data_IF_355488742924
#
_entry.id   IF_355488742924
#
_cell.length_a   1.000
_cell.length_b   1.000
_cell.length_c   1.000
_cell.angle_alpha   90.00
_cell.angle_beta   90.00
_cell.angle_gamma   90.00
#
_symmetry.space_group_name_H-M   'P 1'
#
loop_
_entity.id
_entity.type
_entity.pdbx_description
1 polymer ?
#
# COMPACT_ATOMS: atom_id res chain seq x y z
N UNK A 1 -17.97 2.43 -20.29
CA UNK A 1 -18.00 2.99 -19.58
C UNK A 1 -18.51 2.81 -18.09
N UNK A 2 -18.51 1.69 -17.19
CA UNK A 2 -19.40 1.42 -16.22
C UNK A 2 -18.91 1.99 -15.37
N UNK A 3 -19.58 3.05 -14.44
CA UNK A 3 -19.39 3.75 -13.47
C UNK A 3 -19.18 2.69 -12.41
N UNK A 4 -18.04 2.49 -11.38
CA UNK A 4 -18.01 1.47 -10.37
C UNK A 4 -19.00 2.31 -9.37
N UNK A 5 -19.62 0.75 -8.58
CA UNK A 5 -20.35 1.18 -7.62
C UNK A 5 -19.57 2.30 -6.35
N UNK A 6 -19.84 3.82 -5.66
CA UNK A 6 -19.18 4.53 -4.80
C UNK A 6 -18.83 3.57 -3.70
N UNK A 7 -17.21 3.68 -3.51
CA UNK A 7 -16.95 2.99 -2.11
C UNK A 7 -18.13 3.84 -0.93
N UNK A 8 -18.13 2.88 0.14
CA UNK A 8 -18.81 3.89 0.94
C UNK A 8 -17.33 3.85 2.20
N UNK A 9 -17.14 5.38 2.76
CA UNK A 9 -16.48 5.79 3.56
C UNK A 9 -17.12 5.72 4.79
N UNK A 10 -16.14 5.20 6.00
CA UNK A 10 -16.10 4.97 7.02
C UNK A 10 -14.65 5.65 8.34
N UNK A 11 -15.17 6.18 9.09
CA UNK A 11 -13.92 6.92 10.22
C UNK A 11 -14.41 5.65 11.48
N UNK A 12 -12.72 5.71 11.56
CA UNK A 12 -12.22 5.13 12.83
C UNK A 12 -11.86 5.84 13.47
N UNK A 13 -12.31 6.48 14.82
CA UNK A 13 -12.29 7.72 16.02
C UNK A 13 -10.51 7.31 16.56
N UNK A 14 -9.99 7.96 16.97
CA UNK A 14 -8.65 8.32 17.64
C UNK A 14 -7.88 9.42 16.87
N UNK A 15 -6.73 9.33 17.83
CA UNK A 15 -5.54 10.50 17.23
C UNK A 15 -4.83 10.00 16.78
N UNK A 16 -4.45 10.04 15.11
CA UNK A 16 -5.21 10.50 14.41
C UNK A 16 -6.32 9.82 13.67
N UNK A 17 -7.39 10.73 13.58
CA UNK A 17 -9.04 9.79 12.99
C UNK A 17 -8.64 9.51 11.52
N UNK A 18 -9.32 7.52 11.10
CA UNK A 18 -8.40 7.15 9.66
C UNK A 18 -10.03 7.50 9.57
N UNK A 19 -9.81 7.49 7.97
CA UNK A 19 -11.01 7.14 7.07
C UNK A 19 -10.73 5.45 6.25
N UNK A 20 -11.31 4.67 6.60
CA UNK A 20 -11.69 3.69 5.52
C UNK A 20 -13.13 3.51 4.56
N UNK A 21 -12.46 2.73 3.14
CA UNK A 21 -13.26 2.39 2.83
C UNK A 21 -13.96 0.54 2.68
N UNK A 22 -15.17 0.76 2.55
CA UNK A 22 -15.40 -0.33 2.26
C UNK A 22 -15.85 -0.33 0.68
N UNK A 23 -15.43 -1.12 -0.65
CA UNK A 23 -16.02 -1.28 -1.52
C UNK A 23 -17.25 -1.87 -1.85
N UNK A 24 -18.17 -2.65 -1.18
CA UNK A 24 -18.94 -3.72 -1.32
C UNK A 24 -20.09 -3.06 -0.27
N UNK A 25 -21.11 -2.43 -0.45
CA UNK A 25 -22.37 -2.42 0.33
C UNK A 25 -22.56 -3.42 0.94
N UNK A 26 -22.94 -3.07 2.01
CA UNK A 26 -23.04 -3.97 3.62
C UNK A 26 -24.61 -4.63 3.24
N UNK A 27 -24.51 -5.69 3.06
CA UNK A 27 -26.07 -6.39 2.69
C UNK A 27 -26.46 -6.40 4.06
N UNK A 28 -27.54 -6.56 4.11
CA UNK A 28 -28.46 -5.97 5.35
C UNK A 28 -28.38 -7.39 6.06
N UNK A 29 -27.88 -8.12 6.04
CA UNK A 29 -27.83 -9.38 6.20
C UNK A 29 -26.50 -9.70 7.76
N UNK A 30 -25.62 -8.47 8.25
CA UNK A 30 -24.54 -8.50 9.35
C UNK A 30 -25.37 -8.86 10.56
N UNK A 31 -26.01 -9.68 10.60
CA UNK A 31 -26.65 -10.18 12.15
C UNK A 31 -25.56 -10.38 12.76
N UNK A 32 -25.05 -10.29 14.13
CA UNK A 32 -24.36 -10.82 15.32
C UNK A 32 -24.53 -12.33 15.35
N UNK A 33 -23.68 -13.19 14.91
CA UNK A 33 -23.44 -14.32 15.34
C UNK A 33 -23.67 -15.63 13.74
N UNK A 34 -23.63 -14.92 12.93
CA UNK A 34 -23.44 -15.78 11.51
C UNK A 34 -22.04 -15.82 11.60
N UNK A 35 -21.30 -17.01 11.69
CA UNK A 35 -20.27 -17.73 11.33
C UNK A 35 -19.22 -18.13 9.93
N UNK A 36 -20.20 -17.51 8.82
CA UNK A 36 -19.89 -17.82 7.71
C UNK A 36 -19.46 -16.76 6.84
N UNK A 37 -18.70 -15.77 6.98
CA UNK A 37 -18.27 -14.70 6.36
C UNK A 37 -16.97 -14.15 6.09
N UNK A 38 -16.55 -14.31 4.47
CA UNK A 38 -15.53 -14.54 4.19
C UNK A 38 -13.90 -13.72 4.85
N UNK A 39 -12.81 -14.11 4.83
CA UNK A 39 -12.05 -13.19 5.63
C UNK A 39 -11.83 -11.96 5.42
N UNK A 40 -11.28 -11.18 6.32
CA UNK A 40 -11.34 -9.31 5.61
C UNK A 40 -9.95 -9.34 5.21
N UNK A 41 -10.21 -8.91 3.95
CA UNK A 41 -8.66 -8.08 3.36
C UNK A 41 -8.79 -6.90 3.92
N UNK A 42 -7.06 -6.59 4.29
CA UNK A 42 -7.22 -4.74 4.35
C UNK A 42 -6.48 -4.32 3.46
N UNK A 43 -6.17 -3.59 2.94
CA UNK A 43 -5.49 -2.82 1.95
C UNK A 43 -4.83 -1.69 2.30
N UNK A 44 -3.18 -1.54 1.93
CA UNK A 44 -2.61 -0.35 2.78
C UNK A 44 -1.86 0.09 1.91
N UNK A 45 -2.17 2.10 1.14
CA UNK A 45 -1.25 2.07 -0.07
C UNK A 45 0.38 2.38 0.34
N UNK A 46 0.59 3.03 -0.92
CA UNK A 46 2.00 3.74 -0.61
C UNK A 46 2.08 4.95 0.06
N UNK A 47 3.17 5.95 -0.04
CA UNK A 47 3.37 6.77 0.08
C UNK A 47 3.01 7.64 -1.24
N UNK A 48 2.19 9.15 -0.84
CA UNK A 48 2.21 9.87 -1.62
C UNK A 48 0.38 9.60 -2.35
N UNK A 49 0.32 8.29 -1.88
CA UNK A 49 -1.32 7.59 -2.61
C UNK A 49 -2.63 7.91 -1.57
N UNK A 50 -3.86 7.00 -2.26
CA UNK A 50 -4.64 7.11 -1.09
C UNK A 50 -5.73 5.90 -1.31
N UNK A 51 -6.51 5.50 -0.81
CA UNK A 51 -6.95 4.21 -0.74
C UNK A 51 -7.64 3.77 -2.03
N UNK A 52 -8.28 4.33 -3.19
CA UNK A 52 -8.68 4.32 -4.32
C UNK A 52 -7.53 4.01 -5.25
N UNK A 53 -6.05 4.41 -4.59
CA UNK A 53 -5.16 3.67 -5.47
C UNK A 53 -5.21 2.29 -5.73
N UNK A 54 -6.02 1.19 -4.96
CA UNK A 54 -6.42 -0.05 -5.05
C UNK A 54 -7.52 -0.31 -6.30
N UNK A 55 -8.27 0.65 -6.31
CA UNK A 55 -9.36 0.28 -7.32
C UNK A 55 -9.69 -0.58 -8.39
N UNK A 56 -8.15 -0.85 -9.19
CA UNK A 56 -7.71 -2.07 -10.37
C UNK A 56 -7.80 -3.39 -9.39
N UNK A 57 -7.40 -3.52 -8.55
CA UNK A 57 -6.89 -4.47 -7.60
C UNK A 57 -8.24 -5.53 -6.81
N UNK A 58 -8.89 -4.52 -6.42
CA UNK A 58 -10.46 -4.48 -5.46
C UNK A 58 -11.21 -5.12 -6.87
N UNK A 59 -11.51 -4.14 -7.97
CA UNK A 59 -12.55 -4.84 -8.82
C UNK A 59 -11.64 -6.17 -9.47
N UNK A 60 -10.62 -6.49 -9.35
CA UNK A 60 -10.37 -7.91 -9.90
C UNK A 60 -10.54 -9.01 -8.65
N UNK A 61 -10.33 -8.48 -7.34
CA UNK A 61 -10.82 -9.82 -6.03
C UNK A 61 -12.33 -9.38 -6.17
N UNK A 62 -12.96 -8.61 -6.89
CA UNK A 62 -14.53 -8.79 -6.63
C UNK A 62 -15.24 -9.47 -8.35
N UNK A 63 -14.75 -9.64 -9.04
CA UNK A 63 -14.78 -10.31 -10.01
C UNK A 63 -15.16 -11.43 -9.70
N UNK A 64 -16.26 -11.85 -9.98
CA UNK A 64 -17.00 -13.35 -9.79
C UNK A 64 -16.69 -14.24 -10.67
N UNK A 65 -15.41 -15.16 -10.11
CA UNK A 65 -15.08 -15.88 -11.15
C UNK A 65 -15.95 -17.69 -10.58
N UNK A 66 -16.63 -18.61 -10.90
CA UNK A 66 -16.39 -19.68 -10.79
C UNK A 66 -15.64 -20.40 -9.86
N UNK A 67 -15.18 -20.67 -8.57
CA UNK A 67 -14.30 -20.83 -7.48
C UNK A 67 -14.04 -19.99 -7.07
N UNK A 68 -14.11 -18.84 -7.11
CA UNK A 68 -13.62 -17.78 -6.13
C UNK A 68 -14.26 -17.37 -4.87
N UNK A 69 -15.15 -18.38 -4.50
CA UNK A 69 -15.98 -17.92 -2.73
C UNK A 69 -15.32 -18.77 -1.93
N UNK A 70 -15.20 -18.56 -0.66
CA UNK A 70 -15.06 -20.02 0.20
C UNK A 70 -16.84 -19.61 1.19
N UNK A 71 -17.62 -20.52 1.04
CA UNK A 71 -18.54 -20.31 0.96
C UNK A 71 -19.98 -19.75 0.78
N UNK A 72 -19.68 -19.50 -0.73
CA UNK A 72 -20.43 -18.57 -1.52
C UNK A 72 -20.27 -17.07 -1.31
N UNK A 73 -18.93 -16.47 -0.71
CA UNK A 73 -19.05 -15.19 -0.38
C UNK A 73 -17.26 -14.46 -0.94
N UNK A 74 -17.65 -13.48 -1.20
CA UNK A 74 -16.11 -13.12 -1.47
C UNK A 74 -15.40 -12.42 -0.36
N UNK A 75 -13.95 -12.45 -0.35
CA UNK A 75 -13.51 -11.53 0.97
C UNK A 75 -14.01 -10.17 1.43
N UNK A 76 -14.30 -10.03 2.65
CA UNK A 76 -14.48 -8.76 2.82
C UNK A 76 -12.99 -7.82 2.66
N UNK A 77 -13.79 -6.64 2.28
CA UNK A 77 -12.52 -5.77 1.43
C UNK A 77 -12.62 -4.64 2.50
N UNK A 78 -11.43 -3.82 3.23
CA UNK A 78 -11.78 -2.94 3.54
C UNK A 78 -10.21 -2.33 3.49
N UNK A 79 -10.25 -0.91 2.75
CA UNK A 79 -9.48 0.13 2.06
C UNK A 79 -9.15 1.33 2.84
N UNK A 80 -8.05 1.14 3.66
CA UNK A 80 -7.24 2.38 4.53
C UNK A 80 -7.30 3.79 3.91
N UNK A 81 -7.33 4.70 3.92
CA UNK A 81 -6.62 5.96 3.76
C UNK A 81 -5.28 6.03 4.99
N UNK A 82 -4.31 6.47 4.79
CA UNK A 82 -3.28 6.09 6.13
C UNK A 82 -3.25 7.54 6.65
N UNK A 83 -2.86 7.94 7.41
CA UNK A 83 -2.91 9.16 8.10
C UNK A 83 -2.23 10.05 6.83
N UNK A 84 -2.49 11.20 7.34
CA UNK A 84 -2.09 12.44 6.33
C UNK A 84 -2.00 12.61 5.08
N UNK A 85 -3.09 10.94 4.60
CA UNK A 85 -3.33 11.08 3.04
C UNK A 85 -4.78 10.29 2.51
N UNK A 86 -5.56 10.85 1.65
CA UNK A 86 -6.70 10.48 1.46
C UNK A 86 -7.62 11.61 2.44
N UNK A 87 -8.51 10.82 2.54
CA UNK A 87 -9.72 11.44 3.74
C UNK A 87 -9.38 11.26 5.73
N UNK A 88 -8.10 10.83 5.77
CA UNK A 88 -7.58 10.63 6.84
C UNK A 88 -7.58 11.69 7.33
N UNK A 89 -7.26 12.16 8.80
CA UNK A 89 -6.60 13.28 9.54
C UNK A 89 -5.30 13.26 9.51
N UNK A 90 -4.79 14.47 9.40
CA UNK A 90 -3.01 14.93 9.85
C UNK A 90 -2.90 14.75 10.80
N UNK A 91 -1.38 14.02 11.20
CA UNK A 91 -1.05 13.84 12.04
C UNK A 91 0.58 14.72 12.57
N UNK A 92 1.05 14.70 13.80
CA UNK A 92 2.25 15.29 13.99
C UNK A 92 3.67 14.68 13.77
N UNK A 93 3.49 13.01 13.07
CA UNK A 93 4.58 12.39 12.90
C UNK A 93 4.49 10.95 12.08
N UNK A 94 4.74 10.85 11.09
CA UNK A 94 4.72 10.05 9.88
C UNK A 94 6.17 9.10 9.63
N UNK A 95 6.18 8.24 10.75
CA UNK A 95 7.11 7.23 10.80
C UNK A 95 6.74 6.20 9.93
N UNK A 96 6.87 4.97 9.68
CA UNK A 96 6.55 3.75 9.32
C UNK A 96 5.68 2.90 10.41
N UNK A 97 6.34 3.18 11.97
CA UNK A 97 6.12 2.07 13.11
C UNK A 97 4.37 3.38 13.86
N UNK A 98 4.21 4.65 13.18
CA UNK A 98 2.97 5.42 13.46
C UNK A 98 2.17 4.57 12.92
N UNK A 99 2.20 4.74 11.19
CA UNK A 99 1.10 4.28 10.38
C UNK A 99 0.67 2.59 10.67
N UNK A 100 1.61 1.78 11.67
CA UNK A 100 1.57 0.41 11.90
C UNK A 100 0.58 0.27 13.07
N UNK A 101 1.19 1.38 14.06
CA UNK A 101 -0.02 1.63 14.91
C UNK A 101 -1.56 1.90 14.77
N UNK A 102 -1.49 2.77 13.96
CA UNK A 102 -3.28 3.03 13.37
C UNK A 102 -3.62 1.72 12.30
N UNK A 103 -3.01 0.88 11.62
CA UNK A 103 -3.33 -0.35 10.99
C UNK A 103 -3.31 -1.35 11.73
N UNK A 104 -2.92 -1.40 13.04
CA UNK A 104 -3.10 -2.16 14.48
C UNK A 104 -4.24 -1.84 15.11
N UNK A 105 -4.74 -0.68 15.27
CA UNK A 105 -5.82 -0.09 15.91
C UNK A 105 -6.83 -0.44 15.07
N UNK A 106 -7.18 -0.22 13.46
CA UNK A 106 -8.36 -0.91 12.96
C UNK A 106 -8.14 -2.13 13.08
N UNK A 107 -7.50 -3.05 12.57
CA UNK A 107 -7.28 -4.88 12.84
C UNK A 107 -7.21 -4.91 14.01
N UNK A 108 -7.39 -4.34 15.12
CA UNK A 108 -7.53 -4.66 16.57
C UNK A 108 -9.18 -3.96 17.00
N UNK A 109 -9.93 -3.29 16.74
CA UNK A 109 -11.49 -3.33 16.24
C UNK A 109 -12.09 -3.93 14.98
N UNK A 110 -11.67 -4.21 14.01
CA UNK A 110 -12.29 -5.50 13.22
C UNK A 110 -12.58 -6.63 13.31
N UNK A 111 -11.07 -7.46 14.23
CA UNK A 111 -11.03 -8.60 14.60
C UNK A 111 -9.85 -9.58 13.12
N UNK A 112 -10.00 -10.77 12.90
CA UNK A 112 -8.94 -11.17 11.98
C UNK A 112 -8.83 -11.04 10.83
N UNK A 113 -7.79 -11.00 9.84
CA UNK A 113 -8.00 -10.64 8.54
C UNK A 113 -6.64 -10.94 7.83
N UNK A 114 -6.28 -10.58 6.49
CA UNK A 114 -5.60 -10.85 5.74
C UNK A 114 -5.11 -8.92 5.02
N UNK A 115 -3.58 -8.83 5.47
CA UNK A 115 -3.29 -7.67 4.92
C UNK A 115 -2.36 -7.18 3.48
N UNK A 116 -2.61 -6.81 2.61
CA UNK A 116 -2.21 -6.32 1.95
C UNK A 116 -1.36 -5.37 2.01
N UNK A 117 -0.50 -4.97 1.43
CA UNK A 117 0.18 -3.03 1.58
C UNK A 117 1.08 -3.63 0.45
N UNK A 118 1.02 -1.75 -0.13
CA UNK A 118 1.99 -1.80 -0.97
C UNK A 118 3.02 -0.43 -0.85
N UNK A 119 4.33 -0.98 -1.32
CA UNK A 119 5.28 0.16 -0.64
C UNK A 119 5.63 0.51 0.47
N UNK A 120 4.93 1.72 1.10
CA UNK A 120 5.15 2.08 3.05
C UNK A 120 3.88 0.90 3.45
N UNK A 121 2.69 0.73 2.36
CA UNK A 121 1.80 -0.09 3.26
C UNK A 121 2.29 -1.37 3.40
N UNK A 122 3.03 -2.06 2.65
CA UNK A 122 3.66 -3.58 2.76
C UNK A 122 4.68 -3.22 3.74
N UNK A 123 5.55 -2.25 3.90
CA UNK A 123 6.46 -2.47 5.40
C UNK A 123 5.26 -2.15 6.24
N UNK A 124 4.11 -1.47 6.59
CA UNK A 124 2.87 -1.53 7.40
C UNK A 124 2.36 -3.06 7.70
N UNK A 125 2.34 -3.87 6.96
CA UNK A 125 1.55 -4.59 6.54
C UNK A 125 2.97 -6.05 7.28
N UNK A 126 3.72 -5.29 6.78
CA UNK A 126 4.58 -6.35 7.63
C UNK A 126 5.03 -5.76 9.21
N UNK A 127 4.97 -5.77 9.38
CA UNK A 127 4.92 -4.28 11.03
C UNK A 127 3.45 -5.35 11.40
N UNK A 128 2.69 -5.06 11.42
CA UNK A 128 1.26 -5.89 11.71
C UNK A 128 1.25 -7.05 11.73
N UNK A 129 1.90 -7.42 10.96
CA UNK A 129 1.67 -9.14 11.23
C UNK A 129 2.80 -9.78 11.95
N UNK A 130 3.95 -9.47 12.15
CA UNK A 130 4.84 -9.21 13.18
C UNK A 130 4.29 -9.30 14.81
N UNK A 131 3.13 -8.28 14.83
CA UNK A 131 2.72 -7.61 16.37
C UNK A 131 1.95 -8.34 16.40
N UNK A 132 1.15 -8.85 15.47
CA UNK A 132 -0.59 -9.16 15.98
C UNK A 132 -0.74 -10.65 15.35
N UNK A 133 -0.29 -12.09 15.65
CA UNK A 133 0.31 -12.93 15.18
C UNK A 133 -1.18 -13.89 15.35
N UNK A 134 -2.18 -13.10 16.58
CA UNK A 134 -3.31 -13.87 16.70
C UNK A 134 -4.38 -13.15 15.90
N UNK A 135 -4.76 -11.70 15.03
CA UNK A 135 -4.83 -11.40 13.86
C UNK A 135 -4.92 -11.43 12.87
N UNK A 136 -3.82 -11.23 12.48
CA UNK A 136 -2.81 -11.02 10.98
C UNK A 136 -2.69 -12.60 10.68
N UNK A 137 -4.18 -13.05 10.25
CA UNK A 137 -3.86 -14.60 9.34
C UNK A 137 -3.06 -15.03 8.19
N UNK A 138 -2.67 -13.98 7.20
CA UNK A 138 -1.67 -13.72 6.25
C UNK A 138 -1.19 -12.57 5.65
N UNK A 139 -0.32 -12.69 4.89
CA UNK A 139 0.42 -11.17 4.62
C UNK A 139 0.91 -10.89 3.41
N UNK A 140 0.24 -10.16 2.29
CA UNK A 140 0.78 -9.54 0.72
C UNK A 140 1.48 -8.41 0.98
N UNK A 141 2.93 -8.44 0.74
CA UNK A 141 3.66 -7.37 0.60
C UNK A 141 3.94 -7.17 -0.87
N UNK A 142 3.71 -5.75 -1.09
CA UNK A 142 4.02 -5.59 -2.54
C UNK A 142 5.03 -4.62 -2.80
N UNK A 143 6.04 -5.27 -3.25
CA UNK A 143 7.57 -4.13 -3.53
C UNK A 143 7.83 -3.04 -2.38
N UNK A 144 8.08 -3.66 -1.37
CA UNK A 144 8.44 -2.62 0.18
C UNK A 144 9.32 -2.02 -0.21
N UNK A 145 9.82 -0.81 -0.11
CA UNK A 145 11.30 0.23 -0.44
C UNK A 145 12.24 -0.21 0.91
N UNK A 146 12.10 -1.12 1.57
CA UNK A 146 13.05 -1.15 3.13
C UNK A 146 14.54 -0.33 3.05
N UNK A 147 15.31 -0.76 3.15
CA UNK A 147 16.58 0.59 3.38
C UNK A 147 16.35 1.13 2.28
N UNK A 148 16.57 0.83 0.82
CA UNK A 148 16.47 1.81 -0.63
C UNK A 148 15.69 3.13 -0.36
N UNK A 149 15.11 3.07 0.17
CA UNK A 149 14.28 4.53 0.77
C UNK A 149 13.90 5.22 2.58
N UNK A 150 15.12 4.25 3.22
CA UNK A 150 15.57 4.62 4.45
C UNK A 150 16.77 5.71 4.27
N UNK A 151 17.94 5.11 5.19
CA UNK A 151 18.77 5.89 5.29
C UNK A 151 19.65 5.84 3.82
N UNK A 152 19.63 5.25 3.18
CA UNK A 152 20.15 5.35 1.47
C UNK A 152 19.54 6.05 0.68
N UNK A 153 18.43 6.81 0.78
CA UNK A 153 17.24 7.56 -0.04
C UNK A 153 17.92 9.06 -0.46
N UNK A 154 19.37 9.04 0.23
CA UNK A 154 20.11 10.52 -0.08
C UNK A 154 20.96 10.74 -1.67
N UNK A 155 20.23 11.08 -2.33
CA UNK A 155 21.22 11.39 -3.98
C UNK A 155 19.91 10.11 -5.09
N UNK A 156 19.10 9.21 -4.33
CA UNK A 156 18.20 8.77 -5.00
C UNK A 156 17.37 9.05 -6.01
N UNK A 157 16.82 8.82 -7.07
CA UNK A 157 15.55 9.16 -7.76
C UNK A 157 14.21 9.32 -6.91
N UNK A 158 14.42 8.52 -5.84
CA UNK A 158 13.23 8.73 -4.97
C UNK A 158 13.02 9.72 -3.82
N UNK A 159 14.65 10.46 -3.60
CA UNK A 159 14.52 11.37 -2.80
C UNK A 159 14.50 12.53 -3.48
N UNK A 160 14.76 13.21 -5.00
CA UNK A 160 14.25 13.43 -6.22
C UNK A 160 12.66 14.13 -6.41
N UNK A 161 12.15 12.98 -6.58
CA UNK A 161 10.46 12.90 -6.58
C UNK A 161 9.79 13.18 -5.27
N UNK A 162 10.46 12.66 -4.64
CA UNK A 162 9.68 13.04 -2.95
C UNK A 162 9.91 14.63 -2.80
N UNK A 163 10.96 15.60 -2.64
CA UNK A 163 11.59 16.67 -2.99
C UNK A 163 10.39 17.44 -3.94
N UNK A 164 9.91 17.23 -4.95
CA UNK A 164 9.95 17.46 -5.93
C UNK A 164 8.00 17.47 -5.89
N UNK A 165 7.65 16.50 -5.33
CA UNK A 165 6.35 16.21 -4.94
C UNK A 165 5.77 16.65 -3.55
N UNK A 166 6.49 16.79 -2.67
CA UNK A 166 6.04 18.14 -1.93
C UNK A 166 6.24 19.49 -1.89
N UNK A 167 6.97 19.66 -2.88
CA UNK A 167 7.27 21.32 -3.54
C UNK A 167 6.13 21.69 -3.88
N UNK A 168 5.56 20.67 -4.92
CA UNK A 168 4.58 20.78 -5.72
C UNK A 168 3.17 20.85 -4.67
N UNK A 169 2.71 20.41 -4.02
CA UNK A 169 2.03 19.82 -2.92
C UNK A 169 1.89 21.33 -2.02
N UNK A 170 2.99 21.56 -1.65
CA UNK A 170 3.35 23.28 -0.57
C UNK A 170 2.73 24.28 -1.37
N UNK A 171 3.51 24.49 -2.82
CA UNK A 171 2.71 25.28 -3.91
C UNK A 171 1.02 25.64 -3.85
N UNK A 172 -0.07 24.12 -3.71
CA UNK A 172 -1.29 24.34 -3.93
C UNK A 172 -1.76 24.01 -5.34
N UNK A 173 -2.95 24.75 -5.56
CA UNK A 173 -3.73 24.57 -6.84
C UNK A 173 -4.36 23.46 -6.72
N UNK A 174 -4.89 23.44 -7.59
CA UNK A 174 -6.42 22.44 -8.34
C UNK A 174 -5.16 21.39 -9.03
N UNK A 175 -6.36 20.27 -8.97
CA UNK A 175 -5.52 18.79 -9.43
C UNK A 175 -5.15 19.04 -11.10
N UNK A 176 -5.16 19.45 -11.76
CA UNK A 176 -4.56 20.07 -13.35
C UNK A 176 -3.45 21.13 -12.85
N UNK A 177 -3.34 21.68 -11.94
CA UNK A 177 -1.78 22.47 -11.93
C UNK A 177 -1.16 21.34 -10.99
N UNK A 178 -1.59 20.89 -10.31
CA UNK A 178 -0.98 19.72 -9.80
C UNK A 178 -0.36 18.67 -10.97
N UNK A 179 -1.03 18.15 -11.19
CA UNK A 179 -0.58 17.32 -12.45
C UNK A 179 0.48 17.81 -13.36
N UNK A 180 0.64 19.46 -13.90
CA UNK A 180 1.78 20.24 -14.31
C UNK A 180 2.51 20.23 -13.61
N UNK A 181 2.75 20.34 -11.73
CA UNK A 181 4.05 20.71 -11.30
C UNK A 181 4.52 19.28 -11.37
N UNK A 182 3.76 17.89 -11.56
CA UNK A 182 4.43 16.73 -11.23
C UNK A 182 5.43 16.15 -12.05
N UNK A 183 4.67 16.72 -14.02
CA UNK A 183 5.46 16.39 -14.85
C UNK A 183 6.39 17.06 -15.21
N UNK A 184 6.76 18.40 -14.57
CA UNK A 184 7.98 18.94 -14.42
C UNK A 184 9.51 18.29 -13.12
N UNK A 185 9.09 17.74 -12.40
CA UNK A 185 9.95 17.04 -11.46
C UNK A 185 10.40 16.24 -12.59
N UNK A 186 12.44 16.66 -12.05
CA UNK A 186 12.97 15.89 -12.94
C UNK A 186 13.56 14.98 -11.81
N UNK A 187 14.04 14.03 -13.03
CA UNK A 187 14.92 12.84 -12.05
C UNK A 187 16.25 12.40 -12.91
N UNK A 188 17.00 12.05 -11.46
CA UNK A 188 18.36 11.43 -12.19
C UNK A 188 18.04 9.97 -12.64
N UNK A 189 18.55 9.93 -14.21
CA UNK A 189 18.85 8.94 -14.59
C UNK A 189 19.91 8.59 -15.93
N UNK A 190 20.91 7.94 -14.59
CA UNK A 190 22.60 7.95 -14.91
C UNK A 190 23.00 9.16 -15.33
N UNK A 191 23.35 9.52 -16.13
CA UNK A 191 23.83 10.99 -16.67
C UNK A 191 23.66 11.77 -17.24
N UNK A 192 21.70 11.49 -16.88
CA UNK A 192 20.69 12.74 -17.77
C UNK A 192 20.43 12.50 -17.04
N UNK A 193 18.99 13.88 -16.86
CA UNK A 193 17.87 14.06 -16.44
C UNK A 193 16.78 13.97 -16.83
N UNK A 194 16.12 13.38 -16.50
CA UNK A 194 14.81 13.10 -17.03
C UNK A 194 13.12 13.73 -16.34
N UNK A 195 12.25 14.29 -17.18
CA UNK A 195 11.23 15.14 -17.02
C UNK A 195 10.21 13.63 -16.85
N UNK A 196 9.50 14.11 -15.66
CA UNK A 196 8.65 12.58 -15.03
C UNK A 196 7.00 12.55 -16.13
N UNK A 197 6.84 14.18 -17.13
CA UNK A 197 5.92 13.89 -18.00
C UNK A 197 6.75 13.46 -19.33
N UNK A 198 7.81 13.19 -19.04
CA UNK A 198 8.37 12.45 -20.84
C UNK A 198 8.13 10.90 -20.66
N UNK A 199 7.96 10.75 -19.70
CA UNK A 199 7.73 9.04 -19.05
C UNK A 199 6.75 8.72 -18.55
N UNK A 200 5.57 9.20 -18.12
CA UNK A 200 4.47 8.66 -17.54
C UNK A 200 2.97 9.57 -18.36
N UNK A 201 2.39 9.02 -18.59
CA UNK A 201 0.88 9.46 -19.07
C UNK A 201 0.45 10.37 -18.87
N UNK A 202 -0.78 11.22 -19.53
CA UNK A 202 -1.28 12.10 -18.85
C UNK A 202 -2.47 11.74 -17.93
N UNK A 203 -2.59 10.08 -17.72
CA UNK A 203 -3.78 9.60 -16.91
C UNK A 203 -3.51 9.73 -15.28
N UNK A 204 -1.83 8.91 -15.77
CA UNK A 204 -0.86 8.42 -14.44
C UNK A 204 -0.66 9.39 -13.54
N UNK A 205 -0.78 10.94 -14.06
CA UNK A 205 0.04 12.12 -13.68
C UNK A 205 -1.43 13.07 -12.79
N UNK A 206 -2.60 12.92 -13.87
CA UNK A 206 -3.81 13.84 -12.99
C UNK A 206 -4.26 12.29 -12.14
N UNK A 207 -3.95 11.14 -12.25
CA UNK A 207 -4.02 10.26 -10.95
C UNK A 207 -3.51 10.40 -10.02
N UNK A 208 -2.06 10.64 -10.15
CA UNK A 208 -0.96 10.80 -8.95
C UNK A 208 -1.45 12.64 -8.37
N UNK A 209 -1.86 13.45 -9.22
CA UNK A 209 -2.25 14.96 -8.70
C UNK A 209 -3.67 14.65 -7.75
N UNK A 210 -4.39 13.73 -8.39
CA UNK A 210 -5.56 13.67 -7.26
C UNK A 210 -5.33 13.27 -5.92
N UNK A 211 -4.49 12.32 -5.77
CA UNK A 211 -3.82 11.81 -4.42
C UNK A 211 -3.17 12.80 -3.84
N UNK A 212 -2.23 13.70 -4.26
CA UNK A 212 -1.66 14.25 -4.03
C UNK A 212 -2.14 15.42 -3.30
N UNK A 213 -3.25 16.07 -3.93
CA UNK A 213 -4.49 16.60 -3.75
C UNK A 213 -4.56 16.96 -2.04
N UNK A 214 -4.76 15.17 -1.66
CA UNK A 214 -4.97 15.50 -0.35
C UNK A 214 -3.88 14.75 0.79
N UNK A 215 -2.95 15.08 0.13
CA UNK A 215 -1.78 14.94 1.00
C UNK A 215 -1.54 15.94 2.08
N UNK A 216 -1.04 15.42 3.49
CA UNK A 216 -0.04 16.72 3.96
C UNK A 216 0.93 16.46 3.57
N UNK A 217 1.85 17.85 3.21
CA UNK A 217 2.95 17.63 2.78
C UNK A 217 4.19 17.42 3.59
N UNK A 218 3.74 17.29 5.00
CA UNK A 218 4.79 16.69 6.12
C UNK A 218 5.20 15.48 6.29
N UNK A 219 4.27 14.42 5.53
CA UNK A 219 4.26 12.88 4.97
C UNK A 219 5.52 12.61 4.61
N UNK A 220 6.35 14.01 3.77
CA UNK A 220 7.32 13.16 3.22
C UNK A 220 8.61 13.93 3.29
N UNK A 221 8.23 14.66 4.45
CA UNK A 221 9.61 15.33 5.12
C UNK A 221 10.66 14.29 5.92
N UNK A 222 10.05 13.18 6.73
CA UNK A 222 10.62 12.03 7.40
C UNK A 222 11.46 11.50 6.25
N UNK A 223 10.84 11.07 5.10
CA UNK A 223 10.93 10.15 3.89
C UNK A 223 12.14 11.02 3.31
N UNK A 224 12.13 11.86 3.01
CA UNK A 224 13.41 13.03 2.86
C UNK A 224 14.75 12.96 3.55
N UNK A 225 14.47 13.16 4.53
CA UNK A 225 15.63 12.86 5.50
C UNK A 225 16.04 12.08 5.73
N UNK A 226 15.35 10.04 5.42
CA UNK A 226 15.75 9.39 5.83
C UNK A 226 15.10 8.68 6.88
N UNK A 227 14.73 8.98 7.38
CA UNK A 227 14.21 8.82 9.28
C UNK A 227 12.74 8.08 9.33
N UNK A 228 12.23 8.10 8.26
CA UNK A 228 10.73 7.36 8.30
C UNK A 228 11.07 5.76 8.64
N UNK A 229 12.07 5.15 8.75
CA UNK A 229 12.42 3.78 9.29
C UNK A 229 12.99 4.03 11.19
N UNK A 230 13.01 5.06 11.28
CA UNK A 230 13.10 4.97 13.02
C UNK A 230 12.35 3.78 13.48
N UNK A 231 12.60 3.34 14.55
CA UNK A 231 11.84 2.18 15.09
C UNK A 231 11.77 0.79 14.47
N UNK A 232 11.34 0.87 12.99
CA UNK A 232 11.80 -0.05 12.30
C UNK A 232 12.76 -1.18 11.80
N UNK A 233 13.00 -2.14 12.32
CA UNK A 233 13.80 -3.19 11.69
C UNK A 233 13.17 -4.05 10.69
N UNK A 234 13.87 -4.03 9.30
CA UNK A 234 12.95 -4.98 8.32
C UNK A 234 13.37 -6.47 8.85
N UNK A 235 14.87 -6.70 9.01
CA UNK A 235 14.88 -7.88 9.32
C UNK A 235 14.59 -8.39 10.63
N UNK A 236 14.37 -7.83 11.37
CA UNK A 236 13.59 -8.39 12.87
C UNK A 236 12.17 -8.10 12.72
N UNK A 237 11.66 -7.63 11.87
CA UNK A 237 10.48 -8.18 11.73
C UNK A 237 9.71 -8.78 11.05
N UNK A 238 10.69 -9.27 9.90
CA UNK A 238 10.61 -10.21 9.13
C UNK A 238 10.62 -11.96 9.64
N UNK A 239 11.80 -11.55 10.66
CA UNK A 239 11.93 -13.17 11.61
C UNK A 239 10.97 -13.09 12.76
N UNK A 240 9.94 -12.24 13.05
CA UNK A 240 8.76 -12.39 13.68
C UNK A 240 7.30 -12.62 13.54
N UNK A 241 7.57 -12.50 11.85
CA UNK A 241 5.99 -12.79 11.01
C UNK A 241 6.11 -14.33 11.32
N UNK A 242 4.79 -14.71 11.64
CA UNK A 242 4.32 -16.34 11.97
C UNK A 242 3.12 -16.51 10.98
N UNK A 243 2.71 -16.03 10.21
CA UNK A 243 1.42 -16.26 9.35
C UNK A 243 1.90 -16.43 7.73
N UNK A 244 1.26 -17.43 6.87
CA UNK A 244 1.83 -17.38 5.03
C UNK A 244 1.81 -16.10 4.77
N UNK A 245 2.90 -15.60 4.36
CA UNK A 245 3.49 -14.46 3.73
C UNK A 245 4.11 -14.69 2.41
N UNK A 246 3.73 -13.61 1.42
CA UNK A 246 4.27 -13.80 0.16
C UNK A 246 4.76 -12.02 -0.08
N UNK A 247 6.06 -12.18 -0.57
CA UNK A 247 6.57 -11.02 -0.77
C UNK A 247 7.02 -11.01 -2.13
N UNK A 248 6.21 -9.87 -2.88
CA UNK A 248 5.88 -9.54 -4.23
C UNK A 248 6.49 -8.42 -4.45
N UNK A 249 8.24 -8.94 -5.54
CA UNK A 249 8.89 -8.37 -6.04
C UNK A 249 8.49 -7.65 -7.20
N UNK A 250 8.75 -6.29 -7.70
CA UNK A 250 8.71 -5.68 -9.05
C UNK A 250 10.24 -5.74 -9.11
N UNK A 251 10.55 -5.57 -10.75
CA UNK A 251 11.45 -5.85 -11.39
C UNK A 251 12.26 -4.43 -11.58
N UNK A 252 13.61 -4.50 -10.75
CA UNK A 252 14.23 -3.30 -10.40
C UNK A 252 14.52 -2.44 -11.35
N UNK A 253 14.76 -2.82 -12.67
CA UNK A 253 15.29 -2.79 -14.18
C UNK A 253 14.15 -2.13 -14.90
N UNK A 254 12.81 -1.93 -14.03
CA UNK A 254 11.43 -1.17 -14.67
C UNK A 254 11.16 0.34 -13.79
N UNK A 255 12.48 0.15 -12.53
CA UNK A 255 11.83 1.11 -11.23
C UNK A 255 10.75 0.34 -10.17
N UNK A 256 11.14 -0.85 -9.84
CA UNK A 256 10.51 -1.59 -9.12
C UNK A 256 11.79 -1.08 -7.76
N UNK A 257 10.94 -0.56 -6.26
CA UNK A 257 11.97 -0.46 -5.27
C UNK A 257 12.78 -1.05 -4.32
N UNK A 258 11.99 -2.75 -4.53
CA UNK A 258 12.91 -3.49 -3.48
C UNK A 258 14.04 -4.17 -4.49
N UNK A 259 14.77 -4.04 -3.85
CA UNK A 259 16.26 -4.85 -4.72
C UNK A 259 16.21 -6.28 -4.08
N UNK A 260 17.38 -6.57 -5.19
CA UNK A 260 17.56 -8.40 -4.93
C UNK A 260 18.12 -8.52 -4.16
N UNK A 261 18.75 -7.96 -3.51
CA UNK A 261 19.37 -8.39 -1.74
C UNK A 261 18.41 -8.23 -0.79
N UNK A 262 17.70 -7.21 -0.71
CA UNK A 262 17.19 -6.52 0.24
C UNK A 262 15.74 -8.05 0.01
N UNK A 263 14.93 -8.32 -1.03
CA UNK A 263 14.12 -9.18 -1.18
C UNK A 263 14.71 -10.70 -0.73
N UNK A 264 15.65 -10.89 -0.94
CA UNK A 264 16.56 -12.12 -0.45
C UNK A 264 16.65 -12.40 0.48
N UNK A 265 16.95 -11.05 1.23
CA UNK A 265 17.63 -11.01 3.07
C UNK A 265 16.15 -11.18 3.43
N UNK A 266 15.28 -10.41 3.06
CA UNK A 266 13.90 -10.21 4.39
C UNK A 266 13.42 -11.81 3.70
N UNK A 267 12.83 -12.30 2.64
CA UNK A 267 12.62 -13.68 2.26
C UNK A 267 13.46 -14.83 3.33
N UNK A 268 14.71 -14.91 3.28
CA UNK A 268 15.59 -15.51 3.96
C UNK A 268 15.08 -15.53 5.70
N UNK A 269 15.04 -14.22 6.41
CA UNK A 269 14.44 -14.02 7.57
C UNK A 269 13.20 -14.51 8.00
N UNK A 270 12.35 -14.43 7.13
CA UNK A 270 11.09 -15.04 7.34
C UNK A 270 10.67 -16.09 7.25
N UNK A 271 9.87 -16.76 8.25
CA UNK A 271 10.28 -18.76 7.89
C UNK A 271 8.83 -19.08 6.98
N UNK A 272 7.75 -18.81 6.78
CA UNK A 272 6.86 -18.84 5.86
C UNK A 272 6.69 -17.33 4.67
N UNK A 273 7.72 -17.36 3.94
CA UNK A 273 8.03 -16.16 3.12
C UNK A 273 8.25 -17.26 1.85
N UNK A 274 7.10 -16.99 0.96
CA UNK A 274 7.07 -17.18 -0.74
C UNK A 274 7.47 -16.01 -1.17
N UNK A 275 8.61 -15.92 -1.36
CA UNK A 275 9.20 -14.42 -2.82
C UNK A 275 8.59 -15.03 -4.32
N UNK A 276 7.91 -14.00 -4.73
CA UNK A 276 7.55 -14.15 -5.67
C UNK A 276 7.39 -12.93 -7.06
N UNK A 277 8.67 -12.96 -8.17
CA UNK A 277 9.02 -12.05 -8.43
C UNK A 277 8.02 -11.96 -10.01
N UNK A 278 8.11 -10.46 -10.42
CA UNK A 278 7.32 -10.00 -11.37
C UNK A 278 8.14 -9.02 -12.51
N UNK A 279 9.09 -10.10 -13.17
CA UNK A 279 9.76 -9.59 -14.25
C UNK A 279 8.70 -8.55 -15.55
N UNK A 280 9.69 -7.58 -15.80
CA UNK A 280 8.94 -6.69 -16.51
C UNK A 280 8.03 -5.52 -15.95
N UNK A 281 7.91 -5.92 -14.85
CA UNK A 281 6.76 -4.96 -14.10
C UNK A 281 7.32 -3.75 -13.30
N UNK A 282 6.97 -2.29 -13.11
CA UNK A 282 7.46 -1.75 -12.43
C UNK A 282 6.63 -1.64 -11.17
N UNK A 283 7.02 -0.38 -9.91
CA UNK A 283 6.68 -0.55 -8.81
C UNK A 283 4.85 -0.37 -8.67
N UNK A 284 4.41 -0.36 -9.33
CA UNK A 284 2.92 0.16 -9.22
C UNK A 284 1.77 -1.17 -9.70
N UNK A 285 2.71 -2.32 -9.55
CA UNK A 285 1.91 -3.77 -9.60
C UNK A 285 0.41 -3.81 -9.18
N UNK A 286 0.17 -3.23 -8.37
CA UNK A 286 -1.44 -3.37 -7.45
C UNK A 286 -2.37 -2.96 -9.12
N UNK A 287 -1.95 -1.97 -9.83
CA UNK A 287 -2.34 -0.95 -11.02
C UNK A 287 -2.08 -1.52 -12.24
N UNK A 288 -0.76 -2.33 -12.41
CA UNK A 288 -0.34 -2.62 -13.77
C UNK A 288 -0.85 -4.13 -13.89
N UNK A 289 -0.88 -4.65 -12.80
CA UNK A 289 -0.93 -6.51 -12.88
C UNK A 289 -2.18 -6.74 -11.90
N UNK A 290 -3.26 -5.75 -11.40
CA UNK A 290 -4.15 -6.47 -10.27
C UNK A 290 -4.69 -7.96 -10.77
N UNK A 291 -4.71 -8.39 -12.22
CA UNK A 291 -5.59 -9.90 -11.90
C UNK A 291 -4.30 -10.73 -11.51
N UNK A 292 -2.87 -10.68 -11.32
CA UNK A 292 -1.98 -11.39 -11.03
C UNK A 292 -2.27 -11.32 -9.63
N UNK A 293 -1.93 -10.02 -8.92
CA UNK A 293 -2.33 -9.86 -7.54
C UNK A 293 -3.15 -10.20 -6.75
N UNK A 294 -4.31 -10.59 -7.28
CA UNK A 294 -5.87 -11.14 -7.50
C UNK A 294 -5.81 -12.29 -6.60
N UNK A 295 -5.14 -12.96 -7.51
CA UNK A 295 -4.66 -14.31 -7.60
C UNK A 295 -3.80 -14.81 -6.61
N UNK A 296 -2.43 -13.99 -6.55
CA UNK A 296 -1.86 -14.08 -5.33
C UNK A 296 -2.91 -14.19 -3.71
N UNK A 297 -3.36 -12.90 -3.94
CA UNK A 297 -4.25 -12.94 -2.53
C UNK A 297 -5.28 -14.08 -2.47
N UNK A 298 -6.10 -14.37 -3.76
CA UNK A 298 -6.93 -15.69 -3.06
C UNK A 298 -6.16 -16.76 -2.73
N UNK A 299 -5.33 -17.35 -3.46
CA UNK A 299 -4.13 -18.42 -3.11
C UNK A 299 -3.32 -18.63 -1.65
N UNK A 300 -2.89 -17.23 -1.31
CA UNK A 300 -3.36 -17.38 -0.28
C UNK A 300 -4.06 -17.51 0.98
N UNK A 301 -5.41 -16.95 0.82
CA UNK A 301 -5.99 -16.99 1.36
C UNK A 301 -6.87 -18.75 1.61
N UNK A 302 -6.54 -19.25 0.33
CA UNK A 302 -6.94 -20.67 0.23
C UNK A 302 -6.21 -21.46 1.23
N UNK A 303 -5.04 -21.28 1.51
CA UNK A 303 -3.70 -22.06 2.25
C UNK A 303 -3.70 -21.58 3.59
N UNK A 304 -5.06 -20.87 4.19
CA UNK A 304 -4.86 -20.46 5.25
C UNK A 304 -5.64 -21.53 6.15
N UNK A 305 -5.73 -21.65 7.63
CA UNK A 305 -6.32 -22.85 8.26
C UNK A 305 -7.13 -22.54 8.40
#
# INVERSE_FOLDING_TARGET
MTSAAPWHSRALAGDPALTWHDPEPLRTADVPGASARGIRVVLLHGVTRCGRDFEPLVASLTATHEGNTVDGHGPRLAVLDQRGHGDSSRASRYLVTDYAADAARFIDTHGPCVVVGHSLGAMVAAYVAARLPALVRGAVLIDPPFHGMGERIGGSTWEALFVGLREARRRGGGVPALAAAIAEIRLPAGARTVRLGDVRDATALSWHAECLSRLDPEVLTPVIEGRWLEGYDPTAVAAAIRCPLVLVQADPACGGALDDAEAAAFASAAPTCDLARVSGAGHALHREHPARLAATVRDLIGRLP
#
